data_IF_992379067873
#
_entry.id   IF_992379067873
#
_cell.length_a   1.000
_cell.length_b   1.000
_cell.length_c   1.000
_cell.angle_alpha   90.00
_cell.angle_beta   90.00
_cell.angle_gamma   90.00
#
_symmetry.space_group_name_H-M   'P 1'
#
loop_
_entity.id
_entity.type
_entity.pdbx_description
1 polymer ?
#
# COMPACT_ATOMS: atom_id res chain seq x y z
N UNK A 1 -45.60 -13.26 21.50
CA UNK A 1 -45.15 -13.34 19.92
C UNK A 1 -44.45 -12.35 19.41
N UNK A 2 -43.81 -11.25 20.42
CA UNK A 2 -42.65 -10.06 19.92
C UNK A 2 -41.48 -10.81 20.20
N UNK A 3 -40.88 -12.10 20.88
CA UNK A 3 -39.92 -12.34 21.33
C UNK A 3 -39.22 -12.80 19.77
N UNK A 4 -39.91 -13.86 19.13
CA UNK A 4 -39.90 -14.22 17.95
C UNK A 4 -39.92 -13.31 16.58
N UNK A 5 -40.15 -12.16 16.49
CA UNK A 5 -39.56 -11.11 15.80
C UNK A 5 -38.02 -10.34 15.93
N UNK A 6 -38.20 -10.13 17.16
CA UNK A 6 -36.64 -9.45 17.84
C UNK A 6 -35.74 -10.37 17.49
N UNK A 7 -35.88 -11.79 17.62
CA UNK A 7 -34.55 -12.67 17.56
C UNK A 7 -34.71 -13.22 15.76
N UNK A 8 -35.71 -13.00 15.07
CA UNK A 8 -35.11 -13.12 13.80
C UNK A 8 -34.95 -11.99 13.71
N UNK A 9 -34.65 -10.60 13.61
CA UNK A 9 -34.00 -9.64 13.62
C UNK A 9 -32.36 -9.49 13.68
N UNK A 10 -32.25 -9.64 14.77
CA UNK A 10 -30.94 -10.57 15.26
C UNK A 10 -30.15 -11.01 14.73
N UNK A 11 -30.95 -12.21 13.85
CA UNK A 11 -30.31 -13.17 13.05
C UNK A 11 -29.58 -12.77 11.64
N UNK A 12 -31.30 -11.62 11.18
CA UNK A 12 -30.82 -11.36 10.06
C UNK A 12 -29.48 -10.70 10.04
N UNK A 13 -29.61 -9.83 10.88
CA UNK A 13 -28.50 -8.84 11.51
C UNK A 13 -27.01 -9.32 11.13
N UNK A 14 -27.34 -10.95 12.13
CA UNK A 14 -25.59 -11.25 11.89
C UNK A 14 -25.50 -12.04 10.35
N UNK A 15 -26.50 -12.41 10.27
CA UNK A 15 -26.54 -12.98 8.77
C UNK A 15 -25.97 -12.05 7.66
N UNK A 16 -26.26 -10.51 7.40
CA UNK A 16 -25.61 -9.85 7.08
C UNK A 16 -24.05 -9.07 7.09
N UNK A 17 -23.91 -8.99 8.76
CA UNK A 17 -22.53 -9.39 8.77
C UNK A 17 -21.53 -9.87 8.32
N UNK A 18 -22.25 -11.54 8.65
CA UNK A 18 -21.47 -12.55 8.10
C UNK A 18 -21.14 -12.42 6.18
N UNK A 19 -22.13 -12.06 5.84
CA UNK A 19 -21.93 -11.98 4.35
C UNK A 19 -20.62 -10.40 3.54
N UNK A 20 -20.93 -9.79 4.49
CA UNK A 20 -20.11 -8.63 4.08
C UNK A 20 -18.98 -9.15 4.66
N UNK A 21 -18.20 -9.79 5.73
CA UNK A 21 -17.39 -10.04 6.61
C UNK A 21 -16.76 -11.23 5.43
N UNK A 22 -17.76 -11.94 4.79
CA UNK A 22 -16.74 -12.98 3.93
C UNK A 22 -16.88 -12.44 2.78
N UNK A 23 -17.23 -11.49 2.12
CA UNK A 23 -17.41 -10.39 0.98
C UNK A 23 -15.53 -9.94 0.92
N UNK A 24 -15.44 -9.31 1.93
CA UNK A 24 -13.87 -8.71 2.46
C UNK A 24 -12.84 -9.59 2.40
N UNK A 25 -12.81 -10.49 3.34
CA UNK A 25 -11.94 -11.87 3.37
C UNK A 25 -11.74 -12.61 1.64
N UNK A 26 -12.72 -13.01 1.03
CA UNK A 26 -12.33 -12.81 0.01
C UNK A 26 -11.91 -12.11 -1.19
N UNK A 27 -11.72 -11.03 -1.63
CA UNK A 27 -11.10 -9.93 -1.79
C UNK A 27 -10.00 -9.25 -1.46
N UNK A 28 -9.83 -9.73 -0.44
CA UNK A 28 -8.65 -9.32 0.42
C UNK A 28 -7.66 -10.35 -0.08
N UNK A 29 -8.30 -11.56 0.76
CA UNK A 29 -7.60 -12.89 -0.24
C UNK A 29 -7.30 -13.07 -1.78
N UNK A 30 -7.58 -12.29 -2.79
CA UNK A 30 -7.50 -12.92 -4.27
C UNK A 30 -6.56 -11.13 -4.60
N UNK A 31 -6.66 -9.99 -4.13
CA UNK A 31 -5.89 -8.74 -4.24
C UNK A 31 -4.70 -9.22 -3.16
N UNK A 32 -4.69 -10.03 -2.17
CA UNK A 32 -3.08 -10.16 -1.89
C UNK A 32 -2.58 -11.36 -2.82
N UNK A 33 -3.09 -12.07 -3.18
CA UNK A 33 -1.95 -12.86 -4.45
C UNK A 33 -1.68 -12.32 -5.13
N UNK A 34 -2.70 -12.01 -5.65
CA UNK A 34 -2.07 -10.61 -7.14
C UNK A 34 -0.69 -9.91 -6.67
N UNK A 35 -1.21 -9.30 -5.42
CA UNK A 35 0.35 -8.34 -5.16
C UNK A 35 1.27 -9.16 -4.83
N UNK A 36 1.20 -10.10 -4.21
CA UNK A 36 2.28 -10.93 -3.85
C UNK A 36 3.26 -11.62 -5.08
N UNK A 37 2.21 -12.11 -5.91
CA UNK A 37 2.96 -12.24 -7.48
C UNK A 37 3.54 -11.40 -8.29
N UNK A 38 2.91 -10.30 -8.18
CA UNK A 38 3.82 -9.14 -8.41
C UNK A 38 4.88 -8.56 -8.29
N UNK A 39 5.01 -8.24 -6.77
CA UNK A 39 5.96 -8.60 -5.94
C UNK A 39 7.14 -9.27 -5.80
N UNK A 40 7.00 -10.63 -6.01
CA UNK A 40 8.04 -11.12 -6.53
C UNK A 40 8.34 -10.76 -7.96
N UNK A 41 7.78 -11.13 -8.85
CA UNK A 41 8.34 -10.73 -10.53
C UNK A 41 8.93 -9.20 -9.92
N UNK A 42 8.49 -7.93 -9.23
CA UNK A 42 9.23 -6.87 -9.15
C UNK A 42 10.50 -7.15 -8.69
N UNK A 43 10.64 -8.14 -7.97
CA UNK A 43 11.68 -8.37 -6.94
C UNK A 43 12.84 -8.87 -7.64
N UNK A 44 12.25 -10.19 -8.57
CA UNK A 44 13.58 -10.81 -9.45
C UNK A 44 14.04 -9.62 -10.44
N UNK A 45 12.81 -8.75 -11.24
CA UNK A 45 13.40 -8.11 -12.22
C UNK A 45 14.26 -6.82 -11.69
N UNK A 46 14.39 -6.35 -10.59
CA UNK A 46 14.92 -5.41 -9.72
C UNK A 46 16.18 -6.28 -9.25
N UNK A 47 16.67 -6.99 -8.66
CA UNK A 47 18.02 -8.13 -8.77
C UNK A 47 18.36 -8.29 -10.11
N UNK A 48 18.03 -8.37 -11.15
CA UNK A 48 18.45 -8.67 -12.59
C UNK A 48 19.32 -7.76 -12.77
N UNK A 49 18.69 -6.50 -12.83
CA UNK A 49 18.93 -5.04 -13.93
C UNK A 49 19.26 -4.28 -13.46
N UNK A 50 20.64 -4.35 -13.39
CA UNK A 50 21.40 -2.59 -13.17
C UNK A 50 20.70 -1.12 -13.59
N UNK A 51 19.80 -1.07 -14.93
CA UNK A 51 18.98 0.02 -15.29
C UNK A 51 18.18 0.44 -14.77
N UNK A 52 18.41 1.10 -13.83
CA UNK A 52 16.98 1.76 -13.14
C UNK A 52 16.02 2.68 -13.87
N UNK A 53 15.83 2.27 -15.17
CA UNK A 53 15.07 3.26 -15.82
C UNK A 53 14.02 2.27 -16.44
N UNK A 54 14.59 1.15 -16.65
CA UNK A 54 14.14 -0.42 -17.23
C UNK A 54 12.82 -0.81 -16.21
N UNK A 55 13.74 -0.63 -14.67
CA UNK A 55 13.06 -0.86 -13.80
C UNK A 55 11.99 -0.25 -13.41
N UNK A 56 11.77 1.20 -14.21
CA UNK A 56 11.07 2.34 -13.53
C UNK A 56 9.56 2.01 -14.43
N UNK A 57 10.26 1.69 -15.56
CA UNK A 57 9.02 0.97 -16.57
C UNK A 57 8.68 0.32 -16.32
N UNK A 58 8.61 -0.84 -16.16
CA UNK A 58 8.19 -1.96 -15.82
C UNK A 58 7.55 -1.86 -14.15
N UNK A 59 8.07 -1.16 -13.35
CA UNK A 59 6.98 -0.60 -11.91
C UNK A 59 6.00 -0.35 -12.57
N UNK A 60 5.78 0.35 -13.49
CA UNK A 60 4.18 1.23 -13.95
C UNK A 60 3.08 0.23 -14.13
N UNK A 61 3.73 -1.12 -14.96
CA UNK A 61 2.61 -2.24 -15.28
C UNK A 61 2.30 -3.01 -14.18
N UNK A 62 3.01 -2.87 -12.94
CA UNK A 62 2.70 -3.51 -11.65
C UNK A 62 1.98 -2.42 -10.79
N UNK A 63 0.52 -3.04 -11.00
CA UNK A 63 -0.84 -1.94 -10.35
C UNK A 63 -0.84 -2.25 -9.02
N UNK A 64 -1.02 -3.65 -8.51
CA UNK A 64 -1.41 -4.41 -7.16
C UNK A 64 0.00 -4.37 -6.70
N UNK A 65 1.17 -4.48 -7.36
CA UNK A 65 2.91 -4.41 -6.31
C UNK A 65 2.48 -3.39 -5.40
N UNK A 66 2.81 -3.52 -3.81
CA UNK A 66 3.27 -2.34 -3.02
C UNK A 66 4.78 -2.20 -3.29
N UNK A 67 5.29 -2.59 -3.58
CA UNK A 67 6.88 -2.66 -3.42
C UNK A 67 6.93 -2.05 -4.93
N UNK A 68 6.77 -1.92 -6.16
CA UNK A 68 6.62 -1.58 -7.23
C UNK A 68 6.21 0.09 -6.79
N UNK A 69 5.00 0.15 -6.13
CA UNK A 69 4.96 1.76 -5.83
C UNK A 69 5.70 2.06 -5.22
N UNK A 70 6.23 1.75 -3.69
CA UNK A 70 7.16 2.20 -2.81
C UNK A 70 8.88 2.85 -3.77
N UNK A 71 8.76 1.84 -4.79
CA UNK A 71 10.04 2.17 -5.86
C UNK A 71 10.01 3.12 -6.69
N UNK A 72 8.63 3.19 -7.08
CA UNK A 72 8.29 4.65 -8.21
C UNK A 72 8.26 5.77 -7.13
N UNK A 73 7.43 5.99 -6.10
CA UNK A 73 7.70 6.76 -5.64
C UNK A 73 9.64 7.67 -4.65
N UNK A 74 10.22 6.64 -4.77
CA UNK A 74 12.02 6.68 -4.34
C UNK A 74 11.88 7.19 -5.67
N UNK A 75 11.96 6.88 -7.02
CA UNK A 75 12.72 7.27 -8.05
C UNK A 75 12.01 8.40 -8.58
N UNK A 76 10.73 9.01 -8.04
CA UNK A 76 10.44 9.90 -8.96
C UNK A 76 11.11 10.78 -7.57
N UNK A 77 11.44 10.77 -6.53
CA UNK A 77 12.38 11.77 -5.20
C UNK A 77 13.25 11.88 -5.72
N UNK A 78 14.48 10.98 -5.90
CA UNK A 78 15.65 10.60 -6.14
C UNK A 78 15.79 11.69 -7.67
N UNK A 79 14.55 11.72 -8.54
CA UNK A 79 14.57 12.52 -10.13
C UNK A 79 14.59 13.82 -9.69
N UNK A 80 13.62 14.29 -8.60
CA UNK A 80 13.28 15.46 -7.99
C UNK A 80 14.58 16.23 -7.77
N UNK A 81 15.51 15.68 -6.63
CA UNK A 81 16.38 16.16 -6.22
C UNK A 81 17.50 16.35 -7.33
N UNK A 82 17.86 15.33 -8.31
CA UNK A 82 18.64 15.42 -9.65
C UNK A 82 18.01 16.82 -9.91
N UNK A 83 17.11 17.10 -10.66
CA UNK A 83 16.75 18.52 -11.20
C UNK A 83 17.09 19.71 -10.44
N UNK A 84 16.83 19.87 -9.31
CA UNK A 84 17.04 20.79 -7.96
C UNK A 84 18.44 20.91 -7.98
N UNK A 85 19.35 20.46 -7.83
CA UNK A 85 20.81 19.93 -7.83
C UNK A 85 20.75 20.43 -9.36
N UNK A 86 20.74 20.56 -10.38
CA UNK A 86 20.99 21.05 -11.84
C UNK A 86 20.38 22.26 -12.31
N UNK A 87 19.36 22.61 -11.30
CA UNK A 87 18.88 24.11 -11.35
C UNK A 87 20.23 25.04 -10.16
N UNK A 88 20.21 24.69 -9.52
CA UNK A 88 20.98 25.00 -8.34
C UNK A 88 22.06 25.57 -8.62
N UNK A 89 22.96 24.64 -9.56
CA UNK A 89 24.40 24.66 -10.02
C UNK A 89 24.34 26.06 -11.42
N UNK A 90 23.09 25.75 -12.39
CA UNK A 90 22.96 26.57 -13.09
C UNK A 90 22.58 28.27 -12.53
N UNK A 91 22.50 28.05 -11.57
CA UNK A 91 21.92 29.89 -11.10
C UNK A 91 23.78 29.85 -10.74
N UNK A 92 24.40 29.23 -9.61
CA UNK A 92 25.53 29.74 -9.35
C UNK A 92 26.51 29.56 -10.41
N UNK A 93 26.33 29.65 -11.83
CA UNK A 93 27.23 29.50 -13.02
C UNK A 93 28.38 28.66 -13.11
N UNK A 94 28.09 27.37 -11.98
CA UNK A 94 28.88 26.18 -11.94
C UNK A 94 28.52 24.95 -13.46
N UNK A 95 29.53 24.47 -13.80
CA UNK A 95 29.05 22.96 -14.98
C UNK A 95 28.40 22.15 -14.79
N UNK A 96 27.05 21.79 -16.11
CA UNK A 96 26.68 20.62 -16.20
C UNK A 96 27.34 19.32 -15.22
N UNK A 97 26.87 18.35 -14.18
CA UNK A 97 26.97 17.37 -13.59
C UNK A 97 27.34 16.58 -14.65
N UNK A 98 28.48 15.86 -14.21
CA UNK A 98 29.32 14.43 -15.41
C UNK A 98 28.31 13.74 -14.55
N UNK A 99 27.42 13.03 -15.71
CA UNK A 99 26.52 11.60 -15.34
C UNK A 99 27.18 10.59 -14.25
N UNK A 100 26.82 10.69 -13.10
CA UNK A 100 26.77 9.64 -12.13
C UNK A 100 27.81 10.58 -10.77
N UNK A 101 27.61 11.32 -10.86
CA UNK A 101 27.39 12.12 -9.50
C UNK A 101 27.16 11.22 -8.31
N UNK A 102 27.60 10.85 -7.02
CA UNK A 102 27.57 10.62 -5.87
C UNK A 102 25.85 11.45 -5.19
N UNK A 103 25.06 10.50 -4.78
CA UNK A 103 23.81 10.91 -4.30
C UNK A 103 24.31 11.86 -2.66
N UNK A 104 24.05 13.02 -2.61
CA UNK A 104 24.43 13.71 -1.33
C UNK A 104 23.90 12.89 0.13
N UNK A 105 24.38 13.15 1.71
CA UNK A 105 24.01 12.09 2.07
C UNK A 105 22.87 12.90 3.01
N UNK A 106 22.47 14.01 2.49
CA UNK A 106 20.98 15.07 2.47
C UNK A 106 20.13 14.46 1.45
N UNK A 107 20.48 14.10 0.24
CA UNK A 107 19.39 13.73 -0.44
C UNK A 107 18.81 11.69 -0.50
N UNK A 108 19.70 11.52 -0.16
CA UNK A 108 19.67 10.19 0.69
C UNK A 108 18.38 10.58 1.69
N UNK A 109 19.10 10.75 2.88
CA UNK A 109 18.01 11.46 3.50
C UNK A 109 16.49 11.57 3.67
N UNK A 110 16.38 12.80 2.48
CA UNK A 110 14.98 12.97 2.04
C UNK A 110 14.15 11.82 1.29
N UNK A 111 15.00 11.00 0.54
CA UNK A 111 14.47 10.02 -0.38
C UNK A 111 14.32 8.64 0.82
N UNK A 112 14.72 8.65 1.88
CA UNK A 112 14.53 7.73 2.91
C UNK A 112 13.04 8.20 3.47
N UNK A 113 12.89 8.99 3.86
CA UNK A 113 11.37 9.98 4.61
C UNK A 113 10.17 9.81 3.81
N UNK A 114 10.64 9.65 2.11
CA UNK A 114 9.35 9.90 1.11
C UNK A 114 9.18 8.05 1.19
N UNK A 115 10.14 7.29 1.25
CA UNK A 115 10.10 6.10 1.06
C UNK A 115 9.74 5.34 2.24
N UNK A 116 9.49 5.80 3.55
CA UNK A 116 9.16 5.45 5.14
C UNK A 116 7.68 6.07 4.60
N UNK A 117 7.24 7.44 4.46
CA UNK A 117 5.86 7.68 4.19
C UNK A 117 5.13 6.70 3.12
N UNK A 118 5.99 6.37 2.06
CA UNK A 118 4.89 5.22 1.39
C UNK A 118 5.14 3.94 1.46
N UNK A 119 5.86 3.52 2.64
CA UNK A 119 5.64 2.23 3.13
C UNK A 119 4.42 2.48 4.08
N UNK A 120 4.21 3.45 4.87
CA UNK A 120 3.15 4.00 5.61
C UNK A 120 2.21 3.79 4.70
N UNK A 121 1.81 4.69 4.29
CA UNK A 121 0.48 4.63 3.49
C UNK A 121 0.30 3.19 2.37
N UNK A 122 1.29 2.34 1.94
CA UNK A 122 0.99 0.92 1.38
C UNK A 122 0.77 -0.02 2.69
N UNK A 123 0.59 0.53 3.57
CA UNK A 123 0.14 -0.74 5.20
C UNK A 123 -0.78 -0.09 5.66
N UNK A 124 -1.36 1.35 5.47
CA UNK A 124 -2.24 1.72 5.43
C UNK A 124 -3.96 1.03 4.15
N UNK A 125 -3.30 1.59 3.17
CA UNK A 125 -3.89 0.97 1.68
C UNK A 125 -4.57 -0.76 2.29
N UNK A 126 -3.23 -1.46 2.50
CA UNK A 126 -3.53 -3.24 3.09
C UNK A 126 -4.59 -3.69 4.34
N UNK A 127 -3.69 -2.86 5.18
CA UNK A 127 -4.95 -2.48 6.35
C UNK A 127 -6.54 -2.45 6.58
N UNK A 128 -6.85 -1.02 5.40
CA UNK A 128 -7.87 -1.10 5.25
C UNK A 128 -8.98 -1.54 5.05
N UNK A 129 -10.26 -1.23 5.66
CA UNK A 129 -11.38 -2.19 5.78
C UNK A 129 -11.11 -3.62 6.78
N UNK A 130 -10.16 -3.76 7.28
CA UNK A 130 -9.39 -5.05 8.30
C UNK A 130 -10.23 -4.49 9.64
N UNK A 131 -10.93 -3.16 10.11
CA UNK A 131 -11.15 -2.58 11.44
C UNK A 131 -12.41 -2.94 11.39
N UNK A 132 -13.12 -3.16 10.10
CA UNK A 132 -14.58 -3.61 10.16
C UNK A 132 -14.80 -5.44 10.34
N UNK A 133 -13.75 -6.27 10.02
CA UNK A 133 -13.51 -7.27 10.56
C UNK A 133 -13.65 -7.58 11.97
N UNK A 134 -12.55 -6.61 12.62
CA UNK A 134 -12.29 -6.76 14.18
C UNK A 134 -13.15 -6.14 15.08
N UNK A 135 -14.07 -4.48 14.45
CA UNK A 135 -15.20 -4.78 15.34
C UNK A 135 -16.63 -5.42 15.02
N UNK A 136 -16.44 -6.15 13.92
CA UNK A 136 -17.99 -6.91 13.99
C UNK A 136 -17.20 -8.36 14.59
N UNK A 137 -16.10 -8.77 14.74
CA UNK A 137 -15.55 -9.98 15.74
C UNK A 137 -16.03 -9.39 17.10
N UNK A 138 -15.66 -8.56 17.40
CA UNK A 138 -15.78 -8.20 18.96
C UNK A 138 -16.86 -7.58 19.36
N UNK A 139 -18.04 -7.17 18.59
CA UNK A 139 -19.61 -6.85 18.29
C UNK A 139 -20.47 -7.84 18.18
N UNK A 140 -20.36 -8.66 17.52
CA UNK A 140 -21.12 -10.10 17.12
C UNK A 140 -21.58 -10.69 18.63
N UNK A 141 -20.44 -11.29 19.43
CA UNK A 141 -21.09 -12.04 20.44
C UNK A 141 -22.47 -10.89 21.23
N UNK A 142 -21.79 -9.73 21.71
CA UNK A 142 -22.83 -9.00 22.40
C UNK A 142 -24.60 -9.10 21.85
N UNK A 143 -24.20 -8.94 20.78
CA UNK A 143 -25.54 -8.42 19.28
C UNK A 143 -26.81 -9.89 20.01
N UNK A 144 -25.12 -11.22 19.63
CA UNK A 144 -26.05 -12.26 19.95
C UNK A 144 -26.76 -12.50 21.54
N UNK A 145 -26.30 -12.48 22.74
CA UNK A 145 -26.40 -12.15 23.61
C UNK A 145 -27.93 -11.44 23.83
N UNK A 146 -27.55 -10.40 23.11
CA UNK A 146 -29.12 -9.34 23.53
C UNK A 146 -30.06 -10.02 22.48
N UNK A 147 -29.93 -10.59 21.54
CA UNK A 147 -31.47 -11.68 20.74
C UNK A 147 -31.85 -12.23 21.36
N UNK A 148 -30.94 -12.73 22.72
CA UNK A 148 -31.29 -14.30 23.12
C UNK A 148 -32.68 -13.75 24.66
N UNK A 149 -32.34 -12.49 24.90
CA UNK A 149 -33.13 -11.88 25.87
C UNK A 149 -34.22 -11.10 25.57
#
# INVERSE_FOLDING_TARGET
>A
MSSSLMAKAVLLLLLMFSVISWAIILSKFRTYRIAKNEDSRFSETFSKTENLTHVYNYAKELRFSPLARIFLTGYRELYIFQELAKEGRKKRGEAPFPEGEPVTPRDLRGIGLALNKAINREVEILSRRLEFLATTGSTAPFIGLFGTV
#
